data_IF_115415993860
#
_entry.id   IF_115415993860
#
_cell.length_a   1.000
_cell.length_b   1.000
_cell.length_c   1.000
_cell.angle_alpha   90.00
_cell.angle_beta   90.00
_cell.angle_gamma   90.00
#
_symmetry.space_group_name_H-M   'P 1'
#
loop_
_entity.id
_entity.type
_entity.pdbx_description
1 polymer ?
#
# COMPACT_ATOMS: atom_id res chain seq x y z
N UNK A 1 -8.25 26.37 7.92
CA UNK A 1 -8.41 24.06 8.36
C UNK A 1 -7.92 24.32 9.60
N UNK A 2 -9.01 23.36 10.11
CA UNK A 2 -8.41 22.63 11.25
C UNK A 2 -7.21 22.49 11.95
N UNK A 3 -5.81 22.63 11.16
CA UNK A 3 -4.68 22.73 11.14
C UNK A 3 -4.50 23.97 12.08
N UNK A 4 -4.82 25.37 12.04
CA UNK A 4 -4.69 26.68 12.52
C UNK A 4 -5.27 26.73 14.40
N UNK A 5 -6.16 25.30 14.74
CA UNK A 5 -6.67 25.62 16.04
C UNK A 5 -5.65 24.90 17.14
N UNK A 6 -4.29 24.07 16.93
CA UNK A 6 -4.12 23.50 17.52
C UNK A 6 -3.06 24.41 18.67
N UNK A 7 -3.62 25.53 18.89
CA UNK A 7 -3.04 26.69 20.26
C UNK A 7 -4.07 27.27 20.56
N UNK A 8 -5.39 26.91 20.65
CA UNK A 8 -6.13 27.44 21.66
C UNK A 8 -6.08 26.23 22.81
N UNK A 9 -6.67 24.90 22.18
CA UNK A 9 -7.32 24.06 23.32
C UNK A 9 -5.88 23.41 23.91
N UNK A 10 -6.46 23.15 25.17
CA UNK A 10 -4.90 22.54 26.34
C UNK A 10 -4.87 20.88 25.63
N UNK A 11 -5.38 20.48 24.79
CA UNK A 11 -5.74 19.10 24.11
C UNK A 11 -5.51 18.79 22.68
N UNK A 12 -5.19 18.52 21.89
CA UNK A 12 -6.27 17.84 20.47
C UNK A 12 -7.56 17.24 21.04
N UNK A 13 -7.52 16.51 22.26
CA UNK A 13 -8.97 16.02 22.41
C UNK A 13 -10.36 17.37 22.73
N UNK A 14 -9.55 18.33 23.36
CA UNK A 14 -10.41 19.48 23.86
C UNK A 14 -11.20 20.10 22.02
N UNK A 15 -10.12 20.16 21.61
CA UNK A 15 -10.23 20.64 19.92
C UNK A 15 -11.16 20.10 19.80
N UNK A 16 -11.12 18.53 19.30
CA UNK A 16 -11.74 17.46 18.69
C UNK A 16 -13.83 17.55 19.28
N UNK A 17 -13.52 18.05 21.06
CA UNK A 17 -14.96 17.74 21.36
C UNK A 17 -15.38 19.30 21.50
N UNK A 18 -14.44 19.90 21.57
CA UNK A 18 -15.56 21.14 20.65
C UNK A 18 -16.12 21.22 19.54
N UNK A 19 -15.27 21.21 18.48
CA UNK A 19 -15.91 20.98 17.02
C UNK A 19 -16.92 20.02 16.87
N UNK A 20 -16.36 18.78 17.41
CA UNK A 20 -17.84 17.35 17.25
C UNK A 20 -19.18 18.59 17.86
N UNK A 21 -19.06 18.77 18.81
CA UNK A 21 -20.09 19.52 20.16
C UNK A 21 -20.84 20.65 18.78
N UNK A 22 -20.16 21.42 17.65
CA UNK A 22 -20.53 22.61 16.79
C UNK A 22 -21.35 21.82 15.92
N UNK A 23 -20.48 20.75 15.63
CA UNK A 23 -21.31 19.69 14.44
C UNK A 23 -22.45 18.68 14.85
N UNK A 24 -22.59 18.51 15.93
CA UNK A 24 -23.35 17.73 16.20
C UNK A 24 -23.32 16.33 15.99
N UNK A 25 -21.93 15.85 16.46
CA UNK A 25 -21.91 14.34 16.36
C UNK A 25 -21.06 13.83 17.61
N UNK A 26 -20.12 12.77 17.82
CA UNK A 26 -19.93 12.35 19.34
C UNK A 26 -17.94 13.00 18.82
N UNK A 27 -17.32 13.16 19.69
CA UNK A 27 -16.07 13.36 19.66
C UNK A 27 -15.38 12.14 19.15
N UNK A 28 -15.60 11.23 19.47
CA UNK A 28 -15.26 10.18 19.00
C UNK A 28 -15.33 9.33 17.34
N UNK A 29 -16.47 10.24 16.84
CA UNK A 29 -16.47 10.27 15.38
C UNK A 29 -15.80 11.02 14.83
N UNK A 30 -15.93 12.17 15.03
CA UNK A 30 -14.68 13.55 14.44
C UNK A 30 -13.69 12.99 14.88
N UNK A 31 -12.93 12.26 15.69
CA UNK A 31 -11.60 11.57 15.99
C UNK A 31 -11.52 10.74 14.69
N UNK A 32 -12.63 9.58 14.50
CA UNK A 32 -11.74 8.83 13.70
C UNK A 32 -11.84 9.11 12.16
N UNK A 33 -12.95 10.05 12.10
CA UNK A 33 -12.79 10.74 10.60
C UNK A 33 -11.11 11.47 10.66
N UNK A 34 -10.83 12.43 11.52
CA UNK A 34 -9.27 12.77 11.60
C UNK A 34 -8.81 11.54 10.76
N UNK A 35 -8.62 10.98 11.49
CA UNK A 35 -7.58 9.73 11.79
C UNK A 35 -7.92 8.69 10.06
N UNK A 36 -8.76 8.87 9.43
CA UNK A 36 -9.16 8.46 8.50
C UNK A 36 -8.88 9.00 7.37
N UNK A 37 -8.85 10.42 7.33
CA UNK A 37 -8.44 11.89 6.47
C UNK A 37 -6.36 11.73 6.36
N UNK A 38 -6.59 11.52 7.81
CA UNK A 38 -4.57 11.42 7.88
C UNK A 38 -4.24 10.24 7.13
N UNK A 39 -4.89 8.77 7.02
CA UNK A 39 -4.93 7.75 6.61
C UNK A 39 -5.01 8.22 5.02
N UNK A 40 -5.73 9.05 4.02
CA UNK A 40 -6.15 9.03 2.65
C UNK A 40 -5.39 9.66 2.42
N UNK A 41 -4.21 11.06 2.96
CA UNK A 41 -3.80 11.61 3.03
C UNK A 41 -2.17 11.09 3.14
N UNK A 42 -2.01 10.23 3.05
CA UNK A 42 -0.66 9.69 3.66
C UNK A 42 0.16 10.51 4.46
N UNK A 43 0.25 11.18 5.65
CA UNK A 43 0.20 11.91 5.96
C UNK A 43 1.18 10.87 7.37
N UNK A 44 0.70 9.78 8.09
CA UNK A 44 1.63 8.75 8.54
C UNK A 44 1.75 7.41 7.64
N UNK A 45 3.28 7.11 6.88
CA UNK A 45 3.93 6.75 6.48
C UNK A 45 3.16 5.36 6.20
N UNK A 46 1.59 5.27 5.92
CA UNK A 46 0.72 3.71 5.89
C UNK A 46 0.51 3.95 4.77
N UNK A 47 0.88 3.20 3.24
CA UNK A 47 -0.12 3.44 2.27
C UNK A 47 -2.02 3.39 2.44
N UNK A 48 -2.10 4.20 1.16
CA UNK A 48 -3.14 4.73 1.33
C UNK A 48 -3.87 3.55 0.56
N UNK A 49 -5.38 3.73 0.76
CA UNK A 49 -5.91 2.49 0.42
C UNK A 49 -5.70 2.12 -1.44
N UNK A 50 -5.30 3.01 -1.95
CA UNK A 50 -5.21 3.03 -3.74
C UNK A 50 -3.83 2.24 -3.43
N UNK A 51 -3.04 3.36 -2.91
CA UNK A 51 -1.47 2.46 -2.69
C UNK A 51 -1.52 0.90 -2.41
N UNK A 52 -1.97 1.01 -1.48
CA UNK A 52 -2.05 -0.71 -1.35
C UNK A 52 -2.90 -2.13 -2.14
N UNK A 53 -3.61 -1.69 -2.97
CA UNK A 53 -4.70 -2.13 -3.71
C UNK A 53 -3.17 -1.97 -4.75
N UNK A 54 -2.90 -1.03 -5.38
CA UNK A 54 -1.72 -1.24 -6.04
C UNK A 54 -0.61 -1.79 -5.79
N UNK A 55 -0.11 -1.95 -4.71
CA UNK A 55 0.73 -2.82 -4.44
C UNK A 55 0.36 -4.51 -4.26
N UNK A 56 -0.90 -4.78 -4.23
CA UNK A 56 -1.25 -6.24 -4.14
C UNK A 56 -1.31 -6.68 -5.83
N UNK A 57 -1.94 -5.22 -6.65
CA UNK A 57 -1.45 -6.22 -8.01
C UNK A 57 -0.03 -6.41 -7.97
N UNK A 58 0.73 -5.24 -7.73
CA UNK A 58 2.23 -5.66 -8.22
C UNK A 58 2.65 -6.89 -7.62
N UNK A 59 2.30 -6.87 -6.60
CA UNK A 59 2.97 -8.26 -5.80
C UNK A 59 2.61 -9.49 -6.96
N UNK A 60 1.59 -9.85 -6.90
CA UNK A 60 0.33 -10.48 -8.04
C UNK A 60 1.71 -10.88 -9.47
N UNK A 61 1.73 -9.35 -9.63
CA UNK A 61 2.57 -9.34 -11.08
C UNK A 61 4.02 -9.97 -11.12
N UNK A 62 4.39 -9.67 -9.80
CA UNK A 62 5.74 -9.90 -9.46
C UNK A 62 6.13 -11.43 -9.82
N UNK A 63 4.94 -12.47 -8.80
CA UNK A 63 5.15 -13.34 -8.46
C UNK A 63 4.73 -13.98 -9.58
N UNK A 64 3.98 -13.90 -10.82
CA UNK A 64 3.44 -14.27 -12.29
C UNK A 64 4.69 -14.34 -12.98
N UNK A 65 5.60 -13.66 -13.48
CA UNK A 65 6.80 -12.91 -13.70
C UNK A 65 8.27 -13.80 -13.41
N UNK A 66 7.70 -14.13 -11.76
CA UNK A 66 9.00 -15.11 -11.19
C UNK A 66 8.83 -16.33 -12.18
N UNK A 67 7.64 -16.38 -11.76
CA UNK A 67 6.86 -18.14 -12.47
C UNK A 67 7.67 -17.96 -13.70
N UNK A 68 6.99 -17.45 -14.55
CA UNK A 68 7.37 -17.44 -16.07
C UNK A 68 9.09 -16.94 -16.04
N UNK A 69 9.68 -16.71 -15.71
CA UNK A 69 10.90 -16.48 -15.75
C UNK A 69 11.45 -17.98 -15.24
N UNK A 70 11.08 -18.48 -14.28
CA UNK A 70 11.82 -20.00 -14.09
C UNK A 70 11.37 -20.76 -14.99
N UNK A 71 10.03 -20.77 -15.94
CA UNK A 71 9.68 -21.83 -16.85
C UNK A 71 10.62 -21.32 -17.93
N UNK A 72 11.10 -20.39 -18.27
CA UNK A 72 11.86 -20.21 -19.35
C UNK A 72 13.55 -20.61 -18.97
N UNK A 73 13.90 -20.36 -17.86
CA UNK A 73 15.36 -20.65 -17.06
C UNK A 73 15.43 -22.41 -17.22
N UNK A 74 14.17 -23.32 -17.38
CA UNK A 74 14.35 -24.37 -17.06
C UNK A 74 14.15 -24.71 -18.66
N UNK A 75 13.34 -24.35 -19.66
CA UNK A 75 13.25 -24.27 -20.90
C UNK A 75 14.60 -24.21 -21.52
N UNK A 76 15.56 -23.10 -21.43
CA UNK A 76 16.56 -23.03 -22.12
C UNK A 76 17.55 -23.83 -21.50
N UNK A 77 17.60 -24.16 -20.48
CA UNK A 77 18.37 -25.22 -19.64
C UNK A 77 18.06 -26.49 -20.45
N UNK A 78 17.00 -27.04 -21.09
CA UNK A 78 16.95 -28.00 -21.63
C UNK A 78 17.30 -28.21 -22.88
N UNK A 79 16.96 -26.98 -23.75
CA UNK A 79 17.08 -26.74 -24.72
C UNK A 79 18.78 -26.45 -24.98
N UNK A 80 19.56 -26.22 -23.78
CA UNK A 80 21.21 -26.13 -24.23
C UNK A 80 21.52 -27.79 -23.72
N UNK A 81 21.18 -28.73 -23.19
CA UNK A 81 21.57 -30.13 -23.13
C UNK A 81 21.24 -30.41 -24.20
N UNK A 82 20.09 -30.69 -24.88
CA UNK A 82 19.88 -31.28 -26.09
C UNK A 82 20.56 -30.42 -26.89
N UNK A 83 20.70 -29.55 -27.15
CA UNK A 83 22.12 -29.07 -28.43
C UNK A 83 23.33 -29.27 -28.16
N UNK A 84 23.43 -30.23 -26.83
CA UNK A 84 25.20 -30.39 -26.87
C UNK A 84 24.88 -32.27 -26.87
N UNK A 85 24.11 -32.63 -26.88
CA UNK A 85 23.40 -34.16 -27.67
C UNK A 85 23.74 -34.07 -28.69
N UNK A 86 22.75 -33.09 -29.78
CA UNK A 86 22.71 -33.26 -31.47
C UNK A 86 24.64 -33.56 -31.62
N UNK A 87 25.35 -32.45 -31.03
CA UNK A 87 26.45 -32.50 -31.65
C UNK A 87 27.27 -33.20 -31.25
N UNK A 88 27.15 -34.06 -30.33
CA UNK A 88 28.10 -35.32 -29.96
C UNK A 88 27.86 -35.88 -31.06
N UNK A 89 26.93 -36.77 -31.53
CA UNK A 89 26.59 -38.06 -32.44
C UNK A 89 26.66 -37.59 -33.43
N UNK A 90 26.77 -36.32 -34.26
CA UNK A 90 27.50 -36.41 -35.16
C UNK A 90 29.24 -36.42 -35.93
#
# INVERSE_FOLDING_TARGET
MVLDDQGEHASQWATINSIAAKIGCSGKTLRNWIRQSERDQGVRGVPTRDERERIKALERENRELRQANEILRKASAYFAVAELDHRSRT
#
